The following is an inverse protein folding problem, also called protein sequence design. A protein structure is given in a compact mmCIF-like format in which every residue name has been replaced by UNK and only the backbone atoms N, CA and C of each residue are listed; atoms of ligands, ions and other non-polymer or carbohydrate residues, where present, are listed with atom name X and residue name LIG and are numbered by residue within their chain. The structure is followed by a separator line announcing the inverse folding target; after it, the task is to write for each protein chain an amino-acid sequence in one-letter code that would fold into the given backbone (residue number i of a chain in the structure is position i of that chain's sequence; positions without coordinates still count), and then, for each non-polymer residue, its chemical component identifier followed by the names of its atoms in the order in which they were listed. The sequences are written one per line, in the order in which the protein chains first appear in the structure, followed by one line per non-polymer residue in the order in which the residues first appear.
data_IF_836961349981
#
_entry.id   IF_836961349981
#
_cell.length_a   1.000
_cell.length_b   1.000
_cell.length_c   1.000
_cell.angle_alpha   90.00
_cell.angle_beta   90.00
_cell.angle_gamma   90.00
#
_symmetry.space_group_name_H-M   'P 1'
#
loop_
_entity.id
_entity.type
_entity.pdbx_description
1 polymer ?
#
# COMPACT_ATOMS: atom_id res chain seq x y z
N UNK A 1 4.34 25.00 -2.58
CA UNK A 1 4.36 23.84 -2.60
C UNK A 1 2.89 23.94 -2.32
N UNK A 2 1.65 23.18 -2.54
CA UNK A 2 0.72 23.01 -2.17
C UNK A 2 0.46 22.00 -1.56
N UNK A 3 0.90 21.68 -0.28
CA UNK A 3 1.12 20.22 0.48
C UNK A 3 -0.68 20.11 0.58
N UNK A 4 -1.33 19.05 -0.32
CA UNK A 4 -2.91 18.57 -0.06
C UNK A 4 -3.01 18.75 1.53
N UNK A 5 -4.50 19.14 1.71
CA UNK A 5 -4.49 18.84 3.19
C UNK A 5 -4.41 17.60 4.05
N UNK A 6 -5.34 16.66 3.12
CA UNK A 6 -4.63 15.26 3.80
C UNK A 6 -3.51 14.85 4.10
N UNK A 7 -2.62 15.45 3.71
CA UNK A 7 -1.07 14.81 3.85
C UNK A 7 -0.87 15.19 5.32
N UNK A 8 -1.16 16.14 5.85
CA UNK A 8 -1.28 16.13 7.24
C UNK A 8 -2.18 15.82 8.13
N UNK A 9 -3.67 15.31 7.87
CA UNK A 9 -4.12 14.64 8.50
C UNK A 9 -3.70 13.36 8.53
N UNK A 10 -3.45 12.83 10.05
CA UNK A 10 -3.02 11.33 10.55
C UNK A 10 -4.02 10.53 10.33
N UNK A 11 -3.52 9.42 9.70
CA UNK A 11 -4.14 8.03 9.70
C UNK A 11 -4.22 7.14 11.27
N UNK A 12 -5.26 7.10 11.57
CA UNK A 12 -5.38 6.22 13.12
C UNK A 12 -5.75 4.72 12.81
N UNK A 13 -6.90 4.60 12.06
CA UNK A 13 -7.33 3.31 12.00
C UNK A 13 -7.22 2.62 10.22
N UNK A 14 -7.40 1.36 10.33
CA UNK A 14 -7.95 0.56 9.00
C UNK A 14 -8.95 1.28 8.03
N UNK A 15 -9.87 2.18 8.69
CA UNK A 15 -11.50 2.63 7.79
C UNK A 15 -9.98 4.24 7.33
N UNK A 16 -9.79 4.77 8.48
CA UNK A 16 -9.10 6.10 7.77
C UNK A 16 -8.24 5.95 6.87
N UNK A 17 -7.38 4.77 6.93
CA UNK A 17 -5.98 4.41 5.57
C UNK A 17 -6.83 3.93 4.71
N UNK A 18 -8.48 3.22 4.49
CA UNK A 18 -9.28 3.36 3.23
C UNK A 18 -9.75 4.44 2.77
N UNK A 19 -9.88 5.33 3.54
CA UNK A 19 -10.50 6.95 3.28
C UNK A 19 -9.09 7.77 2.48
N UNK A 20 -8.18 7.41 2.83
CA UNK A 20 -6.62 7.71 2.49
C UNK A 20 -6.73 7.54 0.80
N UNK A 21 -7.03 6.29 0.42
CA UNK A 21 -6.66 5.66 -0.62
C UNK A 21 -7.82 5.81 -1.54
N UNK A 22 -8.94 6.05 -1.20
CA UNK A 22 -9.87 6.89 -1.91
C UNK A 22 -9.93 8.03 -2.27
N UNK A 23 -9.19 9.11 -1.45
CA UNK A 23 -8.52 10.24 -2.06
C UNK A 23 -7.60 10.12 -2.80
N UNK A 24 -6.34 9.13 -2.57
CA UNK A 24 -5.24 9.56 -3.44
C UNK A 24 -5.77 8.59 -4.65
N UNK A 25 -6.62 7.60 -4.99
CA UNK A 25 -7.03 6.67 -6.24
C UNK A 25 -7.94 7.58 -7.13
N UNK A 26 -8.36 9.19 -6.76
CA UNK A 26 -10.02 9.47 -7.02
C UNK A 26 -8.94 10.69 -8.74
N UNK A 27 -10.01 10.12 -9.54
CA UNK A 27 -10.74 9.36 -10.13
C UNK A 27 -10.27 7.66 -10.22
N UNK A 28 -11.32 6.84 -9.82
CA UNK A 28 -10.88 5.33 -9.13
C UNK A 28 -11.40 4.69 -10.76
N UNK A 29 -10.35 5.19 -11.46
CA UNK A 29 -10.89 4.65 -12.82
C UNK A 29 -8.99 3.62 -13.14
N UNK A 30 -8.98 2.36 -12.97
CA UNK A 30 -8.15 1.70 -13.34
C UNK A 30 -8.48 0.59 -14.91
N UNK A 31 -7.06 1.00 -15.86
CA UNK A 31 -7.56 0.51 -17.32
C UNK A 31 -6.59 -0.45 -17.27
N UNK A 32 -5.09 -0.46 -16.65
CA UNK A 32 -4.09 -1.48 -16.14
C UNK A 32 -4.48 -1.82 -14.91
N UNK A 33 -3.68 -3.10 -14.12
CA UNK A 33 -2.93 -2.98 -12.57
C UNK A 33 -1.78 -2.39 -12.40
N UNK A 34 -1.92 -2.04 -11.32
CA UNK A 34 -0.70 -1.26 -10.65
C UNK A 34 -1.27 -1.03 -9.21
N UNK A 35 0.09 -1.06 -8.61
CA UNK A 35 0.18 -1.26 -7.43
C UNK A 35 1.17 0.13 -6.61
N UNK A 36 0.14 0.70 -5.59
CA UNK A 36 0.67 2.09 -5.14
C UNK A 36 0.78 1.93 -3.88
N UNK A 37 2.16 2.60 -3.58
CA UNK A 37 2.62 2.53 -2.46
C UNK A 37 2.85 4.14 -1.72
N UNK A 38 2.65 3.46 0.01
CA UNK A 38 3.09 4.74 0.45
C UNK A 38 3.23 4.53 2.04
N UNK A 39 4.01 5.48 2.68
CA UNK A 39 4.60 5.06 3.89
C UNK A 39 4.10 5.82 5.33
N UNK A 40 4.27 5.56 6.16
CA UNK A 40 3.62 6.14 7.34
C UNK A 40 4.79 6.29 8.60
N UNK A 41 4.93 7.04 9.49
CA UNK A 41 5.79 7.86 10.46
C UNK A 41 4.82 6.79 11.89
N UNK A 42 5.23 6.24 12.67
CA UNK A 42 4.82 5.85 13.96
C UNK A 42 3.47 6.54 14.37
N UNK A 43 3.30 7.65 14.28
CA UNK A 43 2.32 8.69 14.51
C UNK A 43 1.47 8.94 13.78
N UNK A 44 1.30 7.70 12.70
CA UNK A 44 0.33 8.34 11.61
C UNK A 44 0.29 9.14 10.34
N UNK A 45 1.60 9.90 10.34
CA UNK A 45 1.76 10.83 9.24
C UNK A 45 1.95 9.88 8.52
N UNK A 46 1.25 10.49 6.61
CA UNK A 46 2.07 9.79 5.56
C UNK A 46 3.24 10.83 4.76
N UNK A 47 4.53 10.48 4.67
CA UNK A 47 5.30 11.12 3.30
C UNK A 47 4.40 11.41 2.84
N UNK A 48 5.08 12.29 2.60
CA UNK A 48 4.83 13.60 1.44
C UNK A 48 4.54 12.64 -0.19
N UNK A 49 5.21 11.20 -0.16
CA UNK A 49 5.18 10.48 -1.71
C UNK A 49 4.63 9.31 -1.65
N UNK A 50 3.98 9.11 -2.90
CA UNK A 50 2.99 8.36 -3.21
C UNK A 50 3.83 7.20 -4.50
N UNK A 51 4.07 6.37 -4.56
CA UNK A 51 4.85 5.87 -5.38
C UNK A 51 3.68 4.59 -6.26
N UNK A 52 3.36 5.02 -7.27
CA UNK A 52 2.78 4.05 -8.36
C UNK A 52 3.63 3.23 -9.18
N UNK A 53 3.58 2.05 -9.10
CA UNK A 53 4.22 0.88 -9.94
C UNK A 53 3.27 0.37 -11.02
N UNK A 54 2.98 0.87 -12.18
CA UNK A 54 2.50 0.26 -13.52
C UNK A 54 3.01 -0.80 -13.53
N UNK A 55 1.73 -1.01 -15.31
CA UNK A 55 2.25 -2.36 -16.19
C UNK A 55 2.43 -3.76 -15.54
N UNK A 56 1.55 -4.00 -13.64
CA UNK A 56 1.73 -4.98 -13.09
C UNK A 56 0.99 -6.25 -13.97
N UNK A 57 1.73 -7.44 -14.14
CA UNK A 57 0.89 -8.48 -14.28
C UNK A 57 -0.07 -9.30 -13.41
N UNK A 58 -0.89 -10.16 -13.62
CA UNK A 58 -2.29 -10.75 -12.65
C UNK A 58 -1.26 -11.34 -11.78
N UNK A 59 -0.39 -11.87 -11.49
CA UNK A 59 0.12 -12.51 -10.40
C UNK A 59 1.88 -11.57 -10.14
N UNK A 60 1.97 -11.70 -9.19
CA UNK A 60 3.28 -10.99 -8.37
C UNK A 60 4.77 -11.48 -9.00
N UNK A 61 5.48 -10.75 -9.34
CA UNK A 61 6.91 -11.63 -9.86
C UNK A 61 7.91 -11.38 -8.90
N UNK A 62 8.31 -12.56 -8.28
CA UNK A 62 9.58 -12.91 -7.34
C UNK A 62 10.46 -11.38 -7.31
N UNK A 63 10.87 -10.51 -8.63
CA UNK A 63 11.81 -9.56 -8.27
C UNK A 63 11.25 -8.68 -7.86
N UNK A 64 9.93 -8.37 -8.03
CA UNK A 64 8.82 -7.38 -7.80
C UNK A 64 8.67 -7.20 -6.21
N UNK A 65 8.91 -8.12 -5.82
CA UNK A 65 8.52 -8.84 -4.36
C UNK A 65 9.86 -8.26 -3.56
N UNK A 66 10.74 -8.90 -4.10
CA UNK A 66 12.07 -8.62 -3.73
C UNK A 66 12.32 -7.16 -3.62
N UNK A 67 12.49 -6.22 -4.40
CA UNK A 67 12.43 -4.72 -4.57
C UNK A 67 11.36 -4.21 -3.69
N UNK A 68 10.54 -4.34 -3.53
CA UNK A 68 9.68 -4.00 -2.88
C UNK A 68 9.97 -3.92 -1.08
N UNK A 69 10.82 -5.27 -1.00
CA UNK A 69 11.16 -5.66 0.49
C UNK A 69 12.12 -4.39 0.99
N UNK A 70 13.23 -4.36 -0.07
CA UNK A 70 14.25 -3.28 0.01
C UNK A 70 13.79 -2.41 0.13
N UNK A 71 13.29 -1.60 -0.68
CA UNK A 71 12.94 -0.45 -0.89
C UNK A 71 11.87 0.04 0.68
N UNK A 72 11.37 -0.78 0.84
CA UNK A 72 10.80 -0.70 2.65
C UNK A 72 11.74 -0.47 3.57
N UNK A 73 12.34 -1.22 3.67
CA UNK A 73 13.37 -1.32 4.80
C UNK A 73 14.66 -0.26 4.42
N UNK A 74 14.60 0.36 3.53
CA UNK A 74 15.74 1.10 3.47
C UNK A 74 14.71 2.89 3.33
N UNK A 75 13.84 3.01 3.43
CA UNK A 75 12.79 3.80 3.59
C UNK A 75 12.50 4.10 5.36
N UNK A 76 12.11 2.81 5.57
CA UNK A 76 11.80 3.18 7.55
C UNK A 76 13.15 3.11 8.02
N UNK A 77 14.62 2.96 7.81
CA UNK A 77 15.93 2.95 7.93
C UNK A 77 16.13 4.40 7.39
N UNK A 78 15.74 5.08 6.85
CA UNK A 78 16.47 6.52 6.15
C UNK A 78 15.48 7.40 6.46
N UNK A 79 14.38 7.42 6.60
CA UNK A 79 13.13 8.59 6.42
C UNK A 79 12.63 8.07 7.61
N UNK A 80 12.39 7.17 8.61
CA UNK A 80 11.24 6.83 9.56
C UNK A 80 11.92 6.56 11.08
N UNK A 81 13.37 6.14 10.97
CA UNK A 81 14.07 6.07 12.19
C UNK A 81 13.68 4.73 12.52
N UNK A 82 13.85 3.67 11.51
CA UNK A 82 13.51 1.88 12.20
C UNK A 82 12.17 1.86 12.61
N UNK A 83 11.27 2.65 12.08
CA UNK A 83 9.52 2.18 12.90
C UNK A 83 8.72 2.97 11.40
N UNK A 84 8.19 2.21 10.96
CA UNK A 84 6.81 2.67 9.69
C UNK A 84 6.38 1.61 9.50
N UNK A 85 4.96 1.86 8.77
CA UNK A 85 4.13 1.69 7.73
C UNK A 85 3.78 1.64 6.16
N UNK A 86 4.12 0.36 5.85
CA UNK A 86 4.24 0.50 4.14
C UNK A 86 2.46 0.19 3.74
N UNK A 87 2.12 1.00 3.12
CA UNK A 87 0.06 1.07 2.96
C UNK A 87 0.81 0.80 1.83
N UNK A 88 0.19 -0.43 0.82
CA UNK A 88 -0.02 -0.91 -0.64
C UNK A 88 -1.60 -0.61 -0.57
N UNK A 89 -1.57 -0.61 -2.05
CA UNK A 89 -3.22 -0.72 -2.80
C UNK A 89 -3.10 -1.69 -4.06
N UNK A 90 -3.39 -2.48 -4.63
CA UNK A 90 -3.62 -3.55 -6.03
C UNK A 90 -4.47 -2.60 -6.70
N UNK A 91 -4.79 -2.15 -7.46
CA UNK A 91 -5.35 -1.05 -8.20
C UNK A 91 -5.58 -2.15 -9.61
N UNK A 92 -6.81 -2.40 -10.23
CA UNK A 92 -7.13 -3.40 -11.25
C UNK A 92 -8.60 -3.21 -12.19
N UNK A 93 -8.44 -3.32 -13.25
CA UNK A 93 -9.67 -3.18 -13.64
C UNK A 93 -10.72 -4.52 -13.33
N UNK A 94 -11.93 -4.33 -13.59
CA UNK A 94 -12.92 -5.44 -13.38
C UNK A 94 -13.55 -5.21 -12.05
N UNK A 95 -14.66 -6.02 -11.66
CA UNK A 95 -14.98 -6.27 -9.84
C UNK A 95 -14.55 -5.49 -8.85
N UNK A 96 -15.17 -4.73 -8.46
CA UNK A 96 -14.93 -4.77 -6.51
C UNK A 96 -15.10 -5.95 -5.76
N UNK A 97 -14.46 -6.74 -6.12
CA UNK A 97 -14.93 -8.12 -5.16
C UNK A 97 -13.39 -8.32 -4.84
N UNK A 98 -12.80 -9.04 -4.05
CA UNK A 98 -11.51 -9.34 -3.82
C UNK A 98 -11.95 -10.89 -4.28
N UNK A 99 -10.70 -11.06 -5.50
CA UNK A 99 -10.72 -12.56 -6.55
C UNK A 99 -9.37 -13.03 -5.56
N UNK A 100 -9.12 -14.67 -6.57
CA UNK A 100 -8.42 -15.00 -5.94
C UNK A 100 -7.01 -14.50 -5.98
N UNK A 101 -6.79 -13.64 -7.70
CA UNK A 101 -5.20 -13.36 -7.68
C UNK A 101 -4.71 -12.10 -6.73
N UNK A 102 -6.09 -11.38 -6.04
CA UNK A 102 -5.53 -10.34 -4.96
C UNK A 102 -5.40 -11.62 -3.79
N UNK A 103 -6.02 -12.50 -3.42
CA UNK A 103 -5.69 -13.41 -2.42
C UNK A 103 -4.05 -13.78 -2.47
N UNK A 104 -3.34 -13.71 -3.71
CA UNK A 104 -2.61 -14.94 -3.56
C UNK A 104 -1.38 -13.63 -3.91
N UNK A 105 -1.62 -11.72 -4.07
CA UNK A 105 -0.87 -11.15 -4.50
C UNK A 105 -0.45 -10.85 -2.44
N UNK A 106 -1.79 -11.26 -1.51
CA UNK A 106 -1.63 -10.65 -0.18
C UNK A 106 -0.68 -12.12 0.46
N UNK A 107 -0.44 -13.56 -0.27
CA UNK A 107 0.42 -14.08 0.17
C UNK A 107 1.40 -14.01 -0.01
N UNK A 108 1.71 -13.66 -1.17
CA UNK A 108 3.31 -13.89 -1.44
C UNK A 108 3.75 -12.38 -0.58
N UNK A 109 3.11 -11.08 -0.72
CA UNK A 109 3.48 -9.87 0.08
C UNK A 109 3.88 -10.01 1.37
N UNK A 110 2.83 -10.86 1.90
CA UNK A 110 3.60 -11.36 3.47
C UNK A 110 4.72 -12.67 3.54
N UNK A 111 5.16 -13.27 2.36
CA UNK A 111 5.74 -14.68 2.38
C UNK A 111 7.20 -13.12 2.85
N UNK A 112 7.14 -12.34 2.13
CA UNK A 112 8.60 -11.74 2.16
C UNK A 112 8.04 -10.11 3.12
N UNK A 113 7.54 -9.48 3.30
CA UNK A 113 7.14 -8.29 4.04
C UNK A 113 7.02 -8.92 5.87
N UNK A 114 6.65 -10.31 6.27
CA UNK A 114 6.53 -10.45 7.37
C UNK A 114 7.61 -11.47 7.95
N UNK A 115 8.62 -11.12 7.27
CA UNK A 115 10.30 -11.56 7.76
C UNK A 115 10.86 -10.50 8.85
N UNK A 116 11.31 -11.22 9.93
CA UNK A 116 11.99 -10.25 11.20
C UNK A 116 12.93 -9.30 10.56
N UNK A 117 13.88 -9.87 9.53
CA UNK A 117 14.20 -8.33 8.88
C UNK A 117 13.89 -7.19 8.49
N UNK A 118 12.73 -7.45 7.78
CA UNK A 118 12.19 -6.59 7.81
C UNK A 118 11.17 -5.40 8.94
N UNK A 119 11.94 -4.25 9.17
CA UNK A 119 11.33 -3.16 9.98
C UNK A 119 10.22 -2.76 9.22
N UNK A 120 8.95 -2.55 10.32
CA UNK A 120 7.81 -2.19 10.03
C UNK A 120 6.87 -3.18 9.98
N UNK A 121 5.60 -2.60 9.87
CA UNK A 121 4.48 -3.34 9.93
C UNK A 121 3.98 -2.68 8.42
N UNK A 122 2.49 -3.24 7.76
CA UNK A 122 2.21 -3.40 6.09
C UNK A 122 0.82 -3.77 5.91
N UNK A 123 -0.01 -2.87 5.48
CA UNK A 123 -1.24 -3.27 4.82
C UNK A 123 -1.33 -3.05 3.37
N UNK A 124 -2.57 -3.73 3.23
CA UNK A 124 -2.99 -3.68 1.50
C UNK A 124 -4.24 -4.09 1.17
N UNK A 125 -4.63 -2.88 0.78
CA UNK A 125 -6.22 -2.87 -0.29
C UNK A 125 -6.15 -3.12 -1.83
N UNK A 126 -7.41 -3.54 -2.32
CA UNK A 126 -7.59 -3.85 -3.58
C UNK A 126 -8.28 -2.26 -3.76
N UNK A 127 -8.28 -2.03 -5.21
CA UNK A 127 -9.05 -0.72 -5.61
C UNK A 127 -9.67 -1.69 -7.02
N UNK A 128 -10.73 -1.60 -7.12
CA UNK A 128 -11.53 -1.87 -8.42
C UNK A 128 -12.90 -1.30 -8.35
N UNK A 129 -13.30 -1.01 -9.97
CA UNK A 129 -14.55 -0.62 -9.72
C UNK A 129 -14.82 0.73 -8.88
N UNK A 130 -14.32 1.18 -9.13
CA UNK A 130 -14.46 2.98 -8.40
C UNK A 130 -14.59 2.61 -6.92
N UNK A 131 -14.37 1.64 -6.48
CA UNK A 131 -14.18 0.88 -4.99
C UNK A 131 -13.21 0.63 -4.24
N UNK A 132 -12.61 0.90 -2.91
CA UNK A 132 -11.35 0.24 -2.42
C UNK A 132 -11.15 -0.41 -1.21
N UNK A 133 -11.02 -1.66 -1.17
CA UNK A 133 -11.26 -2.59 -0.01
C UNK A 133 -10.20 -3.08 0.52
N UNK A 134 -10.50 -3.35 2.13
CA UNK A 134 -9.08 -3.45 2.59
C UNK A 134 -8.95 -5.26 2.61
N UNK A 135 -7.63 -5.89 2.22
CA UNK A 135 -7.17 -7.11 1.76
C UNK A 135 -6.41 -7.95 3.15
N UNK A 136 -5.07 -7.07 4.09
CA UNK A 136 -4.39 -6.51 4.59
C UNK A 136 -4.41 -5.94 5.34
N UNK A 137 -4.95 -6.14 6.59
CA UNK A 137 -4.83 -5.06 8.09
C UNK A 137 -3.93 -5.53 8.25
N UNK A 138 -2.55 -3.92 8.91
CA UNK A 138 -1.65 -4.24 9.14
C UNK A 138 -1.67 -3.14 10.28
N UNK A 139 -2.20 -2.01 9.94
CA UNK A 139 -2.69 -0.47 10.91
C UNK A 139 -3.02 -1.24 11.87
N UNK A 140 -2.30 -0.65 13.29
CA UNK A 140 -2.57 -0.13 14.43
C UNK A 140 -3.05 -1.29 15.28
N UNK A 141 -1.94 -2.39 14.90
CA UNK A 141 -1.59 -3.74 15.81
C UNK A 141 -0.88 -3.18 17.13
#
# INVERSE_FOLDING_TARGET
MTTSPLADARVRSAAELTDRWRSVLDPATFPARSLWLTWFDADGRQLPVVVPVDDLPALPEPALLVGLREVHASVVDDQLGGTGHLALALCRPGEAVVTAEDEFWAAELRSVLDDDVVAGTWSLHVAAAGTVLPLVEGWGR
#
